data_IF_551142363880
#
_entry.id   IF_551142363880
#
_cell.length_a   1.000
_cell.length_b   1.000
_cell.length_c   1.000
_cell.angle_alpha   90.00
_cell.angle_beta   90.00
_cell.angle_gamma   90.00
#
_symmetry.space_group_name_H-M   'P 1'
#
loop_
_entity.id
_entity.type
_entity.pdbx_description
1 polymer ?
#
# COMPACT_ATOMS: atom_id res chain seq x y z
N UNK A 1 11.75 -10.45 19.46
CA UNK A 1 11.72 -9.25 19.28
C UNK A 1 10.69 -8.58 19.74
N UNK A 2 9.45 -8.53 20.01
CA UNK A 2 8.50 -7.70 20.69
C UNK A 2 8.82 -8.40 22.27
N UNK A 3 8.83 -9.82 22.36
CA UNK A 3 8.77 -10.47 23.78
C UNK A 3 9.78 -9.93 24.45
N UNK A 4 10.87 -9.33 23.88
CA UNK A 4 12.39 -8.67 24.42
C UNK A 4 12.14 -7.57 24.88
N UNK A 5 10.98 -6.45 24.46
CA UNK A 5 10.44 -5.13 24.87
C UNK A 5 10.16 -4.89 25.74
N UNK A 6 8.84 -6.36 26.52
CA UNK A 6 8.25 -6.51 27.53
C UNK A 6 6.71 -5.77 27.11
N UNK A 7 6.47 -5.42 26.03
CA UNK A 7 5.42 -5.39 25.24
C UNK A 7 4.50 -6.48 24.87
N UNK A 8 3.58 -6.39 25.67
CA UNK A 8 2.23 -7.09 25.78
C UNK A 8 1.62 -7.53 24.44
N UNK A 9 1.40 -8.54 23.99
CA UNK A 9 0.51 -8.76 22.88
C UNK A 9 -0.82 -7.89 23.22
N UNK A 10 -1.31 -6.79 22.89
CA UNK A 10 -2.63 -6.41 23.08
C UNK A 10 -3.10 -6.57 22.15
N UNK A 11 -4.92 -6.30 22.16
CA UNK A 11 -5.52 -7.28 21.34
C UNK A 11 -5.74 -6.33 20.17
N UNK A 12 -4.96 -5.13 20.15
CA UNK A 12 -4.96 -4.17 18.99
C UNK A 12 -3.89 -4.83 18.35
N UNK A 13 -2.49 -5.56 18.34
CA UNK A 13 -1.89 -6.19 17.69
C UNK A 13 -2.80 -7.18 16.75
N UNK A 14 -3.69 -7.40 16.63
CA UNK A 14 -4.90 -8.13 15.97
C UNK A 14 -4.68 -7.19 14.36
N UNK A 15 -5.17 -5.89 14.76
CA UNK A 15 -5.38 -5.29 13.13
C UNK A 15 -4.20 -5.16 12.29
N UNK A 16 -2.57 -5.87 12.88
CA UNK A 16 -2.33 -6.03 11.30
C UNK A 16 -2.70 -7.25 9.85
N UNK A 17 -3.73 -8.61 10.52
CA UNK A 17 -4.11 -8.80 9.69
C UNK A 17 -5.17 -8.22 9.02
N UNK A 18 -6.02 -7.35 9.11
CA UNK A 18 -6.61 -6.55 7.97
C UNK A 18 -6.07 -5.59 7.35
N UNK A 19 -4.50 -4.99 8.25
CA UNK A 19 -4.25 -3.89 7.35
C UNK A 19 -3.33 -4.68 6.33
N UNK A 20 -2.87 -6.20 6.80
CA UNK A 20 -2.20 -7.00 5.52
C UNK A 20 -2.15 -7.29 4.68
N UNK A 21 -4.00 -7.74 4.73
CA UNK A 21 -5.10 -7.77 3.45
C UNK A 21 -5.60 -6.71 2.99
N UNK A 22 -5.30 -5.26 3.50
CA UNK A 22 -5.40 -4.10 2.48
C UNK A 22 -4.06 -3.79 1.85
N UNK A 23 -3.29 -4.54 2.09
CA UNK A 23 -1.77 -3.89 1.74
C UNK A 23 -1.75 -4.74 0.31
N UNK A 24 -2.25 -6.43 0.74
CA UNK A 24 -2.04 -6.94 -0.50
C UNK A 24 -2.79 -7.00 -1.53
N UNK A 25 -3.97 -6.36 -1.72
CA UNK A 25 -5.30 -5.96 -2.63
C UNK A 25 -4.40 -4.74 -3.26
N UNK A 26 -3.65 -3.72 -2.74
CA UNK A 26 -3.32 -2.39 -3.34
C UNK A 26 -2.19 -3.02 -3.86
N UNK A 27 -1.33 -4.13 -3.21
CA UNK A 27 0.27 -4.41 -4.23
C UNK A 27 -0.44 -5.49 -5.33
N UNK A 28 -1.52 -6.06 -5.45
CA UNK A 28 -2.06 -6.67 -6.27
C UNK A 28 -2.75 -5.77 -7.63
N UNK A 29 -3.07 -4.55 -6.91
CA UNK A 29 -3.75 -3.76 -7.68
C UNK A 29 -2.60 -3.14 -9.00
N UNK A 30 -1.62 -2.75 -8.49
CA UNK A 30 -0.63 -2.32 -8.85
C UNK A 30 0.11 -2.99 -9.77
N UNK A 31 0.25 -4.40 -9.34
CA UNK A 31 0.69 -5.60 -10.18
C UNK A 31 0.17 -5.73 -11.14
N UNK A 32 -1.10 -5.90 -11.13
CA UNK A 32 -1.95 -6.14 -12.42
C UNK A 32 -2.24 -5.05 -13.60
N UNK A 33 -1.90 -3.78 -13.11
CA UNK A 33 -1.65 -2.74 -14.16
C UNK A 33 -0.39 -2.78 -14.88
N UNK A 34 0.94 -2.94 -13.71
CA UNK A 34 2.31 -3.30 -14.20
C UNK A 34 2.52 -4.93 -15.37
N UNK A 35 1.43 -5.38 -14.78
CA UNK A 35 1.98 -6.78 -15.89
C UNK A 35 1.36 -6.34 -17.05
N UNK A 36 0.29 -5.82 -17.14
CA UNK A 36 -0.12 -5.50 -18.35
C UNK A 36 0.25 -4.58 -19.50
N UNK A 37 0.67 -3.43 -18.43
CA UNK A 37 2.02 -2.41 -19.20
C UNK A 37 2.98 -3.18 -20.00
N UNK A 38 3.92 -4.38 -18.94
CA UNK A 38 5.10 -4.85 -19.34
C UNK A 38 5.24 -6.01 -20.82
N UNK A 39 3.35 -6.29 -20.87
CA UNK A 39 3.71 -6.89 -22.29
C UNK A 39 3.54 -5.98 -23.73
N UNK A 40 3.30 -4.51 -23.44
CA UNK A 40 3.88 -4.11 -24.84
C UNK A 40 5.05 -3.06 -24.50
N UNK A 41 5.38 -2.54 -23.42
CA UNK A 41 6.63 -1.76 -22.96
C UNK A 41 7.44 -2.72 -22.35
N UNK A 42 8.69 -2.82 -22.84
CA UNK A 42 9.76 -4.11 -22.53
C UNK A 42 10.68 -3.47 -21.49
N UNK A 43 10.77 -1.82 -21.32
CA UNK A 43 10.97 -0.70 -20.48
C UNK A 43 10.69 -0.72 -18.77
N UNK A 44 9.44 -1.18 -19.02
CA UNK A 44 8.53 -1.18 -17.51
C UNK A 44 9.04 -1.75 -16.44
N UNK A 45 9.82 -2.97 -16.92
CA UNK A 45 10.86 -3.83 -15.90
C UNK A 45 11.32 -3.33 -15.24
N UNK A 46 12.22 -1.82 -15.98
CA UNK A 46 13.19 -1.16 -15.77
C UNK A 46 12.93 -0.41 -14.83
N UNK A 47 11.71 0.49 -15.36
CA UNK A 47 11.12 1.36 -14.49
C UNK A 47 10.21 1.02 -13.32
N UNK A 48 9.82 0.01 -13.63
CA UNK A 48 9.46 -0.40 -12.54
C UNK A 48 10.15 -0.29 -10.89
N UNK A 49 11.62 -1.38 -11.07
CA UNK A 49 12.58 -0.92 -9.94
C UNK A 49 12.80 0.61 -9.27
N UNK A 50 13.17 1.55 -10.14
CA UNK A 50 12.96 2.49 -9.97
C UNK A 50 11.69 3.80 -8.77
N UNK A 51 10.59 2.98 -9.86
CA UNK A 51 9.54 3.63 -8.88
C UNK A 51 9.39 2.69 -7.94
N UNK A 52 9.61 1.87 -7.20
CA UNK A 52 9.52 1.09 -6.44
C UNK A 52 10.50 1.76 -4.90
N UNK A 53 11.36 1.81 -5.95
CA UNK A 53 12.64 2.80 -5.04
C UNK A 53 12.10 4.37 -4.74
N UNK A 54 11.81 5.23 -5.41
CA UNK A 54 10.88 6.54 -5.37
C UNK A 54 9.68 6.10 -4.19
N UNK A 55 8.92 5.12 -4.41
CA UNK A 55 7.86 4.60 -3.45
C UNK A 55 7.85 4.39 -1.70
N UNK A 56 9.28 3.83 -1.84
CA UNK A 56 9.66 3.93 -0.94
C UNK A 56 10.45 4.78 0.49
N UNK A 57 10.58 5.70 -0.29
CA UNK A 57 11.46 7.28 -0.16
C UNK A 57 9.81 8.25 0.14
N UNK A 58 8.96 8.30 -0.70
CA UNK A 58 7.64 8.45 -0.45
C UNK A 58 6.53 7.99 0.48
N UNK A 59 7.29 6.99 0.70
CA UNK A 59 6.01 6.34 1.90
C UNK A 59 7.04 6.81 3.18
N UNK A 60 6.58 6.81 4.96
CA UNK A 60 7.11 7.09 5.93
C UNK A 60 7.90 5.52 6.50
N UNK A 61 8.66 5.22 6.06
CA UNK A 61 8.84 3.61 6.19
C UNK A 61 9.85 3.63 7.17
N UNK A 62 11.22 4.90 6.90
CA UNK A 62 12.05 5.14 7.69
C UNK A 62 11.94 6.30 8.34
N UNK A 63 11.26 7.04 8.24
CA UNK A 63 11.09 8.49 9.09
C UNK A 63 9.41 8.46 9.92
N UNK A 64 9.51 9.06 10.70
CA UNK A 64 8.18 9.26 11.57
C UNK A 64 7.39 10.69 10.78
N UNK A 65 6.25 10.54 10.77
CA UNK A 65 5.19 11.53 10.23
C UNK A 65 5.21 12.68 10.84
N UNK A 66 5.19 12.52 12.42
CA UNK A 66 5.41 13.46 13.52
C UNK A 66 6.45 14.62 13.02
N UNK A 67 7.41 14.21 12.55
CA UNK A 67 8.62 15.38 12.32
C UNK A 67 8.74 16.58 11.25
N UNK A 68 7.26 15.92 10.05
CA UNK A 68 7.03 16.69 9.00
C UNK A 68 6.37 17.92 8.68
N UNK A 69 6.22 18.58 8.37
CA UNK A 69 5.17 20.00 7.99
C UNK A 69 3.90 19.79 7.57
N UNK A 70 3.13 20.49 7.93
CA UNK A 70 1.61 19.98 8.15
C UNK A 70 1.69 20.01 6.55
N UNK A 71 2.05 21.04 5.95
CA UNK A 71 1.53 21.03 3.84
C UNK A 71 1.86 19.07 3.75
N UNK A 72 3.66 18.64 3.71
CA UNK A 72 4.05 17.54 3.48
C UNK A 72 2.84 16.66 4.16
N UNK A 73 2.87 16.36 5.10
CA UNK A 73 1.94 15.54 6.01
C UNK A 73 0.90 15.57 5.27
N UNK A 74 -0.23 16.08 4.52
CA UNK A 74 -1.40 15.97 3.86
C UNK A 74 -1.19 15.12 2.58
N UNK A 75 0.26 15.55 1.73
CA UNK A 75 0.42 15.06 0.50
C UNK A 75 1.06 13.61 1.26
N UNK A 76 1.46 13.19 2.16
CA UNK A 76 2.29 11.61 2.87
C UNK A 76 0.55 11.06 2.60
N UNK A 77 -0.52 11.73 3.56
CA UNK A 77 -1.54 11.04 3.54
C UNK A 77 -2.66 10.45 2.40
N UNK A 78 -2.21 11.59 1.53
CA UNK A 78 -3.00 11.13 -0.01
C UNK A 78 -2.45 9.58 -0.26
N UNK A 79 -1.06 9.25 0.35
CA UNK A 79 -0.82 7.80 -0.13
C UNK A 79 -1.35 6.46 0.57
N UNK A 80 -2.11 5.90 -0.27
CA UNK A 80 -2.92 5.02 0.71
C UNK A 80 -1.67 3.96 1.89
N UNK A 81 -0.62 3.89 1.22
CA UNK A 81 0.51 3.09 1.61
C UNK A 81 1.11 3.50 2.70
N UNK A 82 0.93 4.94 3.02
CA UNK A 82 1.38 5.71 4.08
C UNK A 82 0.36 5.26 5.56
N UNK A 83 -0.77 5.02 5.48
CA UNK A 83 -1.79 5.22 6.12
C UNK A 83 -1.63 3.39 6.64
N UNK A 84 -1.43 2.25 5.79
CA UNK A 84 -0.91 0.85 6.03
C UNK A 84 0.09 0.74 7.01
N UNK A 85 0.97 1.56 6.59
CA UNK A 85 2.57 1.56 7.27
C UNK A 85 2.48 2.14 8.60
N UNK A 86 1.58 3.25 8.72
CA UNK A 86 1.58 4.04 10.01
C UNK A 86 0.45 3.26 11.54
N UNK A 87 -0.23 2.87 10.39
CA UNK A 87 -0.98 1.97 11.52
C UNK A 87 -0.70 0.78 12.08
N UNK A 88 0.07 0.15 11.08
CA UNK A 88 0.90 -1.03 11.27
C UNK A 88 1.98 -0.69 12.77
N UNK A 89 2.89 0.74 12.31
CA UNK A 89 3.06 1.16 13.38
C UNK A 89 2.68 0.95 14.58
N UNK A 90 1.33 1.78 14.61
CA UNK A 90 0.86 2.32 15.76
C UNK A 90 0.39 1.33 16.26
N UNK A 91 -0.45 -0.11 15.86
CA UNK A 91 -0.69 -1.06 16.70
C UNK A 91 -0.07 -2.10 16.94
N UNK A 92 1.74 -2.46 16.56
CA UNK A 92 2.24 -3.46 17.31
C UNK A 92 3.17 -2.69 17.80
N UNK A 93 3.50 -1.73 18.01
CA UNK A 93 4.68 -0.54 18.96
C UNK A 93 3.71 0.47 19.54
N UNK A 94 2.95 0.85 19.61
CA UNK A 94 1.75 2.14 20.39
C UNK A 94 0.97 0.94 21.27
N UNK A 95 0.81 -0.47 20.83
CA UNK A 95 0.08 -0.85 21.29
C UNK A 95 -1.94 -0.42 20.80
N UNK A 96 -1.79 0.80 20.16
CA UNK A 96 -3.12 1.86 20.11
C UNK A 96 -3.85 0.89 18.13
N UNK A 97 -5.33 0.81 19.07
CA UNK A 97 -6.01 0.86 17.70
C UNK A 97 -5.99 1.41 16.38
N UNK A 98 -6.79 1.09 15.37
CA UNK A 98 -6.81 1.83 13.93
C UNK A 98 -8.14 2.72 14.37
N UNK A 99 -7.87 3.66 13.63
CA UNK A 99 -9.04 4.81 13.52
C UNK A 99 -10.09 4.05 12.20
N UNK A 100 -11.15 3.67 12.50
CA UNK A 100 -12.21 2.79 12.15
C UNK A 100 -12.64 3.33 10.94
N UNK A 101 -12.81 4.78 10.66
CA UNK A 101 -13.34 5.73 9.79
C UNK A 101 -12.04 5.67 8.39
N UNK A 102 -11.17 5.88 8.99
CA UNK A 102 -9.64 5.90 8.32
C UNK A 102 -9.81 4.78 7.21
N UNK A 103 -9.64 3.85 8.22
CA UNK A 103 -9.57 2.28 7.49
C UNK A 103 -11.12 2.36 6.42
N UNK A 104 -11.62 2.34 6.95
CA UNK A 104 -13.07 2.09 5.87
C UNK A 104 -12.98 3.19 4.91
N UNK A 105 -12.87 4.15 4.72
CA UNK A 105 -12.34 5.53 3.50
C UNK A 105 -11.27 4.77 2.89
N UNK A 106 -10.22 4.36 3.31
CA UNK A 106 -8.68 3.43 2.80
C UNK A 106 -9.64 2.19 2.13
N UNK A 107 -9.68 1.73 2.82
CA UNK A 107 -10.27 0.13 2.12
C UNK A 107 -11.30 0.48 0.92
N UNK A 108 -12.01 1.73 1.00
CA UNK A 108 -12.97 1.84 -0.40
C UNK A 108 -12.03 2.44 -1.26
N UNK A 109 -11.11 3.30 -1.06
CA UNK A 109 -10.36 3.82 -2.15
C UNK A 109 -9.43 2.86 -2.93
N UNK A 110 -9.06 1.72 -2.21
CA UNK A 110 -7.77 0.92 -2.14
C UNK A 110 -8.80 -0.74 -2.84
N UNK A 111 -10.06 -0.52 -2.73
CA UNK A 111 -11.11 -1.46 -3.71
C UNK A 111 -11.92 -1.33 -4.82
N UNK A 112 -11.75 0.52 -4.99
CA UNK A 112 -11.80 1.16 -6.26
C UNK A 112 -10.77 0.53 -6.84
N UNK A 113 -9.79 0.98 -6.72
CA UNK A 113 -8.76 1.33 -7.54
C UNK A 113 -8.42 -0.27 -7.96
N UNK A 114 -8.07 -1.17 -6.95
CA UNK A 114 -8.50 -2.45 -7.49
C UNK A 114 -9.53 -3.00 -8.38
N UNK A 115 -10.51 -2.52 -8.15
CA UNK A 115 -11.71 -2.74 -9.53
C UNK A 115 -11.29 -2.20 -10.73
N UNK A 116 -10.63 -0.86 -11.12
CA UNK A 116 -9.98 -0.02 -12.16
C UNK A 116 -9.23 -1.30 -12.48
N UNK A 117 -8.04 -1.30 -11.98
CA UNK A 117 -6.97 -1.98 -12.07
C UNK A 117 -6.88 -3.22 -12.70
N UNK A 118 -8.26 -4.25 -12.43
CA UNK A 118 -8.60 -5.32 -12.96
C UNK A 118 -9.40 -4.91 -14.13
N UNK A 119 -10.31 -4.14 -14.43
CA UNK A 119 -11.15 -3.90 -15.48
C UNK A 119 -10.08 -3.20 -16.31
N UNK A 120 -9.24 -2.44 -15.88
CA UNK A 120 -8.15 -2.64 -17.47
C UNK A 120 -7.22 -3.98 -17.45
N UNK A 121 -6.78 -4.46 -16.54
CA UNK A 121 -6.08 -5.94 -17.28
C UNK A 121 -7.01 -6.45 -17.87
N UNK A 122 -8.12 -6.82 -17.70
CA UNK A 122 -9.38 -7.77 -18.62
C UNK A 122 -9.59 -6.93 -19.62
N UNK A 123 -9.21 -5.94 -19.84
CA UNK A 123 -9.40 -5.01 -21.56
C UNK A 123 -8.33 -5.20 -22.58
N UNK A 124 -7.19 -5.31 -21.75
CA UNK A 124 -5.65 -5.29 -22.26
C UNK A 124 -5.54 -7.12 -22.48
N UNK A 125 -6.08 -7.78 -21.83
CA UNK A 125 -5.67 -9.01 -22.04
C UNK A 125 -5.81 -9.90 -23.26
N UNK A 126 -7.19 -9.30 -23.94
CA UNK A 126 -7.75 -9.47 -25.26
C UNK A 126 -6.57 -9.16 -26.37
N UNK A 127 -6.17 -8.04 -26.19
CA UNK A 127 -5.21 -7.52 -27.06
C UNK A 127 -3.63 -8.42 -26.88
N UNK A 128 -3.29 -9.38 -26.07
CA UNK A 128 -2.13 -9.58 -25.99
C UNK A 128 -2.40 -11.28 -26.78
N UNK A 129 -3.38 -11.24 -26.94
CA UNK A 129 -3.11 -12.66 -27.79
C UNK A 129 -2.74 -11.92 -29.47
N UNK A 130 -2.66 -11.00 -29.78
CA UNK A 130 -2.49 -10.32 -31.08
C UNK A 130 -0.81 -9.84 -31.30
N UNK A 131 -0.65 -9.66 -30.06
CA UNK A 131 1.04 -9.29 -29.81
C UNK A 131 1.96 -10.15 -29.35
N UNK A 132 1.69 -11.64 -29.00
CA UNK A 132 2.61 -12.65 -29.13
C UNK A 132 2.39 -13.41 -29.98
#
# INVERSE_FOLDING_TARGET
>A
MLAAYGIGLTLNALWIFPLLALLFVFTTSVCLVLSSLNVYYRDVKLATGFFIQLLFFASPVIYSIDKLSTKLKLVLFLNPLTFIIENMRRCLIEGRGVVLWQFILVGVIVAAFYYLAYRFFIKTERDFADVI
#
